data_IF_641593389006
#
_entry.id   IF_641593389006
#
_cell.length_a   1.000
_cell.length_b   1.000
_cell.length_c   1.000
_cell.angle_alpha   90.00
_cell.angle_beta   90.00
_cell.angle_gamma   90.00
#
_symmetry.space_group_name_H-M   'P 1'
#
loop_
_entity.id
_entity.type
_entity.pdbx_description
1 polymer ?
#
# COMPACT_ATOMS: atom_id res chain seq x y z
N UNK A 1 -20.08 -13.01 32.20
CA UNK A 1 -19.30 -13.67 31.09
C UNK A 1 -19.26 -12.22 30.81
N UNK A 2 -17.49 -12.00 30.90
CA UNK A 2 -17.21 -10.25 30.34
C UNK A 2 -16.85 -11.48 28.82
N UNK A 3 -17.62 -10.53 27.92
CA UNK A 3 -17.26 -11.26 26.06
C UNK A 3 -15.53 -10.75 26.01
N UNK A 4 -14.43 -11.38 25.79
CA UNK A 4 -13.06 -10.60 25.20
C UNK A 4 -13.48 -9.65 24.07
N UNK A 5 -13.29 -9.10 24.22
CA UNK A 5 -13.23 -8.17 23.13
C UNK A 5 -12.19 -8.32 21.99
N UNK A 6 -12.39 -9.36 21.04
CA UNK A 6 -11.92 -9.94 20.16
C UNK A 6 -11.65 -8.81 19.18
N UNK A 7 -10.34 -8.04 19.25
CA UNK A 7 -9.72 -6.82 18.63
C UNK A 7 -9.99 -7.19 17.25
N UNK A 8 -9.93 -6.80 16.00
CA UNK A 8 -10.23 -7.50 15.01
C UNK A 8 -8.89 -7.24 14.07
N UNK A 9 -8.01 -8.64 13.91
CA UNK A 9 -7.38 -8.21 13.54
C UNK A 9 -6.17 -7.57 12.33
N UNK A 10 -7.18 -7.01 11.79
CA UNK A 10 -7.09 -6.15 10.91
C UNK A 10 -6.19 -4.85 11.63
N UNK A 11 -6.64 -4.29 12.36
CA UNK A 11 -6.45 -2.92 13.00
C UNK A 11 -5.12 -2.82 13.67
N UNK A 12 -4.37 -3.66 13.45
CA UNK A 12 -3.24 -4.16 14.00
C UNK A 12 -2.42 -3.70 13.30
N UNK A 13 -2.91 -4.15 11.54
CA UNK A 13 -2.03 -4.08 10.22
C UNK A 13 -2.10 -2.79 9.45
N UNK A 14 -2.72 -1.53 10.07
CA UNK A 14 -3.29 -0.47 9.64
C UNK A 14 -2.37 0.27 9.29
N UNK A 15 -1.40 0.42 10.39
CA UNK A 15 -0.09 1.47 10.12
C UNK A 15 0.68 0.80 9.59
N UNK A 16 1.51 -0.55 9.14
CA UNK A 16 2.22 -0.90 8.77
C UNK A 16 1.56 -1.28 6.95
N UNK A 17 0.24 -1.06 6.97
CA UNK A 17 0.36 -0.98 5.58
C UNK A 17 0.14 0.26 4.64
N UNK A 18 0.41 1.08 6.01
CA UNK A 18 -0.08 2.88 5.34
C UNK A 18 1.20 2.91 4.84
N UNK A 19 2.27 2.61 6.01
CA UNK A 19 3.61 3.00 5.96
C UNK A 19 4.53 2.38 4.73
N UNK A 20 4.05 0.88 4.60
CA UNK A 20 4.58 0.40 3.43
C UNK A 20 4.43 1.14 2.44
N UNK A 21 3.09 1.61 1.79
CA UNK A 21 2.32 2.37 0.95
C UNK A 21 2.92 3.44 0.60
N UNK A 22 3.59 4.39 1.64
CA UNK A 22 4.01 5.68 1.40
C UNK A 22 5.76 5.51 1.24
N UNK A 23 6.56 4.42 1.58
CA UNK A 23 7.68 3.81 1.47
C UNK A 23 7.46 3.78 -0.80
N UNK A 24 6.41 2.73 -0.60
CA UNK A 24 6.44 2.61 -1.93
C UNK A 24 6.25 3.66 -3.15
N UNK A 25 5.37 4.87 -2.38
CA UNK A 25 5.11 5.90 -3.61
C UNK A 25 6.28 6.62 -3.40
N UNK A 26 6.93 6.68 -2.42
CA UNK A 26 8.15 7.84 -2.40
C UNK A 26 9.27 7.03 -2.81
N UNK A 27 9.53 5.92 -4.05
CA UNK A 27 10.15 5.04 -4.38
C UNK A 27 10.01 4.60 -5.76
N UNK A 28 8.94 5.24 -6.60
CA UNK A 28 8.43 5.21 -7.43
C UNK A 28 9.16 5.91 -8.39
N UNK A 29 9.70 7.14 -8.66
CA UNK A 29 10.52 7.55 -9.11
C UNK A 29 12.26 7.10 -9.67
N UNK A 30 12.54 6.49 -8.27
CA UNK A 30 13.29 6.17 -8.72
C UNK A 30 13.80 4.14 -9.18
N UNK A 31 12.55 3.59 -9.28
CA UNK A 31 12.23 2.55 -9.91
C UNK A 31 11.96 2.24 -11.57
N UNK A 32 11.19 3.77 -11.79
CA UNK A 32 10.97 3.68 -13.09
C UNK A 32 12.11 4.95 -13.75
N UNK A 33 12.71 5.33 -13.16
CA UNK A 33 13.79 6.03 -13.91
C UNK A 33 15.28 6.02 -13.82
N UNK A 34 15.65 4.78 -13.24
CA UNK A 34 16.95 3.70 -13.18
C UNK A 34 16.92 3.04 -14.08
N UNK A 35 18.31 2.53 -14.14
CA UNK A 35 19.10 1.12 -15.26
C UNK A 35 18.43 -0.25 -14.69
N UNK A 36 17.76 -1.07 -14.45
CA UNK A 36 17.29 -2.02 -14.22
C UNK A 36 18.45 -2.92 -13.23
N UNK A 37 20.16 -2.23 -13.63
CA UNK A 37 20.61 -3.11 -12.66
C UNK A 37 21.63 -2.26 -11.75
N UNK A 38 21.25 -0.97 -11.65
CA UNK A 38 21.73 -0.30 -10.56
C UNK A 38 21.03 -0.53 -8.94
N UNK A 39 22.30 -0.59 -8.18
CA UNK A 39 21.61 -0.91 -6.81
C UNK A 39 20.28 -0.01 -6.50
N UNK A 40 20.33 1.08 -6.74
CA UNK A 40 18.67 2.06 -6.69
C UNK A 40 17.71 1.02 -7.09
N UNK A 41 17.40 1.10 -8.50
CA UNK A 41 16.51 0.32 -8.84
C UNK A 41 16.16 -0.86 -8.14
N UNK A 42 16.74 -1.69 -7.89
CA UNK A 42 16.83 -3.01 -7.08
C UNK A 42 16.25 -2.88 -5.24
N UNK A 43 16.77 -2.06 -4.89
CA UNK A 43 16.00 -1.26 -3.38
C UNK A 43 14.65 -0.61 -3.42
N UNK A 44 14.69 -0.37 -4.73
CA UNK A 44 12.88 0.07 -5.41
C UNK A 44 12.14 -0.87 -4.97
N UNK A 45 12.48 -1.61 -5.81
CA UNK A 45 11.63 -3.01 -6.11
C UNK A 45 11.22 -4.05 -4.98
N UNK A 46 12.45 -4.15 -4.09
CA UNK A 46 12.43 -4.59 -2.54
C UNK A 46 12.12 -3.64 -1.98
N UNK A 47 11.54 -2.47 -1.93
CA UNK A 47 10.17 -1.34 -1.37
C UNK A 47 9.20 -2.15 -1.79
N UNK A 48 8.90 -2.00 -3.20
CA UNK A 48 7.44 -2.46 -4.01
C UNK A 48 7.15 -3.64 -3.42
N UNK A 49 8.06 -5.07 -2.80
CA UNK A 49 8.10 -6.03 -2.77
C UNK A 49 7.22 -6.09 -0.92
N UNK A 50 7.65 -5.23 -0.48
CA UNK A 50 7.59 -5.02 1.01
C UNK A 50 5.86 -4.85 0.68
N UNK A 51 5.72 -3.72 0.70
CA UNK A 51 4.35 -3.13 0.10
C UNK A 51 2.98 -4.30 -0.11
N UNK A 52 3.80 -5.42 -0.92
CA UNK A 52 2.94 -6.40 -1.50
C UNK A 52 2.86 -7.36 -0.70
N UNK A 53 3.63 -7.44 0.59
CA UNK A 53 3.98 -8.53 1.05
C UNK A 53 2.83 -8.62 2.37
N UNK A 54 2.93 -6.36 3.02
CA UNK A 54 2.38 -5.95 3.67
C UNK A 54 0.53 -6.00 3.59
N UNK A 55 0.72 -5.69 2.03
CA UNK A 55 -1.07 -6.02 0.95
C UNK A 55 -1.46 -7.46 1.56
N UNK A 56 -0.77 -8.78 1.13
CA UNK A 56 -1.05 -9.48 0.89
C UNK A 56 -1.56 -10.34 2.56
N UNK A 57 -0.22 -9.94 3.48
CA UNK A 57 -1.06 -10.14 4.79
C UNK A 57 -2.22 -9.94 5.31
N UNK A 58 -2.73 -8.97 5.09
CA UNK A 58 -3.83 -8.26 4.98
C UNK A 58 -4.86 -9.30 4.39
N UNK A 59 -4.63 -9.34 3.34
CA UNK A 59 -5.77 -9.86 2.48
C UNK A 59 -6.19 -11.66 2.88
N UNK A 60 -5.21 -12.29 3.46
CA UNK A 60 -4.91 -13.34 3.90
C UNK A 60 -5.55 -13.57 5.56
N UNK A 61 -6.04 -12.80 6.03
CA UNK A 61 -6.69 -13.21 7.65
C UNK A 61 -7.66 -13.14 7.48
N UNK A 62 -8.91 -13.62 8.45
CA UNK A 62 -9.61 -14.03 8.22
C UNK A 62 -11.03 -12.84 8.12
N UNK A 63 -11.89 -13.35 7.11
CA UNK A 63 -13.18 -11.50 7.09
C UNK A 63 -13.34 -11.11 8.24
N UNK A 64 -12.99 -9.66 7.78
CA UNK A 64 -12.88 -8.28 8.93
C UNK A 64 -14.65 -8.22 9.48
N UNK A 65 -14.90 -8.58 10.75
CA UNK A 65 -15.98 -8.90 11.59
C UNK A 65 -16.42 -7.14 12.28
N UNK A 66 -15.85 -6.45 12.18
CA UNK A 66 -15.50 -5.22 12.40
C UNK A 66 -15.82 -4.07 11.42
N UNK A 67 -16.43 -3.10 11.54
CA UNK A 67 -16.53 -1.90 10.49
C UNK A 67 -14.71 -1.03 10.94
N UNK A 68 -13.94 -1.43 11.41
CA UNK A 68 -12.51 -0.99 11.68
C UNK A 68 -11.95 -1.95 10.86
N UNK A 69 -11.83 -3.07 10.85
CA UNK A 69 -11.50 -4.04 10.08
C UNK A 69 -11.52 -4.33 8.75
N UNK A 70 -12.89 -3.67 8.65
CA UNK A 70 -13.36 -4.05 7.14
C UNK A 70 -12.40 -2.48 6.24
N UNK A 71 -12.49 -1.26 7.09
CA UNK A 71 -11.97 -0.05 6.83
C UNK A 71 -10.15 -0.38 6.17
N UNK A 72 -9.54 -1.26 7.03
CA UNK A 72 -8.58 -1.77 6.66
C UNK A 72 -8.28 -2.93 5.82
N UNK A 73 -9.31 -3.72 5.53
CA UNK A 73 -9.51 -4.23 4.53
C UNK A 73 -9.51 -4.06 3.11
N UNK A 74 -10.50 -2.64 3.26
CA UNK A 74 -10.80 -1.96 2.17
C UNK A 74 -9.71 -1.64 1.37
N UNK A 75 -8.69 -0.85 2.65
CA UNK A 75 -7.71 -0.09 2.28
C UNK A 75 -6.65 -1.18 1.23
N UNK A 76 -5.98 -2.02 1.96
CA UNK A 76 -5.14 -3.31 1.50
C UNK A 76 -5.93 -3.59 -0.03
N UNK A 77 -7.47 -3.95 -0.19
CA UNK A 77 -8.07 -4.15 -1.50
C UNK A 77 -7.74 -3.26 -2.32
N UNK A 78 -7.79 -2.25 -2.52
CA UNK A 78 -7.41 -0.95 -3.01
C UNK A 78 -5.75 -0.87 -3.48
N UNK A 79 -5.04 -1.10 -2.81
CA UNK A 79 -4.09 -1.15 -2.51
C UNK A 79 -3.44 -2.02 -3.40
N UNK A 80 -4.16 -3.14 -3.85
CA UNK A 80 -3.60 -3.97 -4.81
C UNK A 80 -4.01 -3.88 -6.14
N UNK A 81 -4.88 -3.39 -6.07
CA UNK A 81 -5.77 -2.85 -7.17
C UNK A 81 -6.10 -1.47 -7.97
N UNK A 82 -4.86 -1.31 -7.05
CA UNK A 82 -4.31 0.36 -7.63
C UNK A 82 -3.23 -0.21 -9.75
N UNK A 83 -4.18 0.97 -9.93
CA UNK A 83 -3.90 1.09 -11.57
C UNK A 83 -4.06 -0.40 -12.70
N UNK A 84 -5.22 -1.03 -12.28
CA UNK A 84 -5.70 -2.41 -12.50
C UNK A 84 -6.87 -2.50 -13.15
N UNK A 85 -7.50 -1.56 -13.21
CA UNK A 85 -9.18 -1.86 -13.37
C UNK A 85 -9.03 -2.02 -14.77
N UNK A 86 -9.87 -2.47 -15.31
CA UNK A 86 -10.55 -3.34 -16.49
C UNK A 86 -12.18 -2.90 -16.40
N UNK A 87 -12.40 -3.01 -17.74
CA UNK A 87 -14.07 -2.87 -17.88
C UNK A 87 -14.55 -4.48 -17.51
N UNK A 88 -15.80 -4.40 -15.95
CA UNK A 88 -16.02 -5.34 -15.53
C UNK A 88 -15.35 -5.86 -14.16
N UNK A 89 -14.44 -4.92 -13.90
CA UNK A 89 -14.02 -5.48 -12.59
C UNK A 89 -14.33 -5.48 -11.14
N UNK A 90 -15.44 -6.63 -10.43
CA UNK A 90 -15.79 -6.80 -9.54
C UNK A 90 -15.02 -6.35 -8.20
N UNK A 91 -13.65 -6.53 -8.53
CA UNK A 91 -13.13 -6.28 -7.12
C UNK A 91 -12.90 -4.54 -6.75
N UNK A 92 -12.37 -3.99 -7.68
CA UNK A 92 -12.79 -2.28 -7.79
C UNK A 92 -14.19 -2.24 -7.55
N UNK A 93 -14.82 -2.47 -8.06
CA UNK A 93 -16.72 -2.25 -7.45
C UNK A 93 -16.83 -2.59 -6.01
N UNK A 94 -15.99 -3.75 -5.49
CA UNK A 94 -16.03 -4.21 -4.10
C UNK A 94 -15.81 -3.11 -3.24
N UNK A 95 -13.90 -2.50 -3.60
CA UNK A 95 -13.31 -1.88 -2.61
C UNK A 95 -13.66 -0.23 -2.88
N UNK A 96 -14.15 0.08 -4.06
CA UNK A 96 -14.95 1.64 -3.69
C UNK A 96 -15.85 1.27 -3.15
N UNK A 97 -17.08 0.30 -2.88
CA UNK A 97 -18.52 0.14 -1.71
C UNK A 97 -17.87 0.16 -0.57
N UNK A 98 -16.83 -0.70 -0.26
CA UNK A 98 -15.73 -0.69 1.05
C UNK A 98 -15.31 0.47 1.17
N UNK A 99 -14.36 1.29 0.47
CA UNK A 99 -14.12 2.73 1.46
C UNK A 99 -15.32 3.45 1.43
N UNK A 100 -16.34 3.50 0.43
CA UNK A 100 -17.43 4.39 0.67
C UNK A 100 -18.39 4.22 1.94
N UNK A 101 -18.47 2.85 2.24
CA UNK A 101 -19.68 2.57 3.48
C UNK A 101 -18.74 2.59 4.40
N UNK A 102 -17.28 2.63 4.29
CA UNK A 102 -16.85 2.39 5.66
C UNK A 102 -15.92 4.39 6.37
N UNK A 103 -16.24 5.08 5.37
CA UNK A 103 -15.53 6.50 5.45
C UNK A 103 -14.42 6.35 5.07
N UNK A 104 -13.73 5.79 4.59
CA UNK A 104 -12.62 5.59 4.64
C UNK A 104 -11.52 6.14 3.28
N UNK A 105 -10.52 7.39 3.41
CA UNK A 105 -10.03 7.62 2.87
C UNK A 105 -8.75 6.89 1.53
N UNK A 106 -8.69 6.88 0.44
CA UNK A 106 -6.95 6.65 -0.34
C UNK A 106 -5.94 7.36 0.61
N UNK A 107 -5.16 6.56 0.54
CA UNK A 107 -3.21 7.43 0.68
C UNK A 107 -3.02 8.37 -0.14
N UNK A 108 -2.00 9.21 0.68
CA UNK A 108 -1.85 10.18 -0.21
C UNK A 108 -0.79 9.48 -1.60
N UNK A 109 -0.57 9.80 -2.98
CA UNK A 109 -0.22 9.26 -3.82
C UNK A 109 -0.60 8.28 -4.57
N UNK A 110 -2.13 7.70 -4.35
CA UNK A 110 -3.15 7.05 -4.66
C UNK A 110 -3.36 7.13 -6.52
N UNK A 111 -3.09 6.66 -7.31
CA UNK A 111 -2.64 6.90 -8.51
C UNK A 111 -4.38 6.65 -9.19
N UNK A 112 -5.24 6.12 -8.84
CA UNK A 112 -6.65 5.29 -9.13
C UNK A 112 -6.69 4.30 -9.49
N UNK A 113 -7.66 3.64 -9.72
CA UNK A 113 -7.95 2.01 -9.86
C UNK A 113 -7.21 2.33 -11.47
N UNK A 114 -7.20 2.91 -12.47
CA UNK A 114 -7.19 2.79 -13.71
C UNK A 114 -8.41 3.25 -14.65
N UNK A 115 -9.39 3.68 -14.12
CA UNK A 115 -10.78 4.05 -15.49
C UNK A 115 -11.13 5.01 -14.79
N UNK A 116 -10.13 5.91 -14.09
CA UNK A 116 -10.43 7.15 -14.35
C UNK A 116 -10.12 8.17 -15.27
N UNK A 117 -10.41 9.24 -16.11
CA UNK A 117 -9.99 9.34 -17.07
C UNK A 117 -8.41 10.09 -17.03
N UNK A 118 -8.47 10.51 -15.58
CA UNK A 118 -6.72 11.08 -15.56
C UNK A 118 -5.56 10.47 -15.54
N UNK A 119 -5.98 9.13 -15.31
CA UNK A 119 -4.90 8.30 -14.94
C UNK A 119 -3.67 7.77 -15.43
N UNK A 120 -3.79 7.47 -16.67
CA UNK A 120 -2.23 7.66 -17.35
C UNK A 120 -1.50 8.31 -16.87
N UNK A 121 -2.13 10.24 -16.84
CA UNK A 121 -1.12 11.02 -16.15
C UNK A 121 -0.77 11.01 -14.76
N UNK A 122 -1.74 10.54 -13.64
CA UNK A 122 -1.17 10.38 -12.73
C UNK A 122 0.03 8.80 -12.70
N UNK A 123 -0.81 8.23 -13.12
CA UNK A 123 0.57 7.43 -13.35
C UNK A 123 1.78 7.45 -14.02
N UNK A 124 2.08 8.10 -14.91
CA UNK A 124 3.51 8.64 -15.64
C UNK A 124 4.01 9.64 -14.45
N UNK A 125 2.98 10.86 -13.59
CA UNK A 125 3.42 11.13 -13.04
C UNK A 125 4.10 10.97 -11.77
N UNK A 126 3.53 9.88 -11.23
CA UNK A 126 3.97 8.74 -10.09
C UNK A 126 4.96 8.38 -10.47
N UNK A 127 5.70 7.98 -11.38
CA UNK A 127 7.10 7.25 -11.93
C UNK A 127 8.01 8.58 -12.35
N UNK A 128 7.99 9.99 -12.38
CA UNK A 128 8.55 10.82 -12.64
C UNK A 128 9.20 11.62 -11.14
N UNK A 129 10.57 12.72 -11.45
CA UNK A 129 10.98 13.07 -10.56
C UNK A 129 12.01 12.99 -9.54
N UNK A 130 11.82 13.25 -8.25
CA UNK A 130 12.67 13.00 -7.20
C UNK A 130 11.93 12.10 -6.35
N UNK A 131 12.77 10.85 -6.10
CA UNK A 131 11.59 9.69 -5.28
C UNK A 131 13.00 9.18 -3.92
N UNK A 132 12.68 8.92 -3.30
CA UNK A 132 13.77 8.49 -2.02
C UNK A 132 13.36 7.27 -1.16
N UNK A 133 14.56 6.44 -1.03
CA UNK A 133 14.18 4.76 -0.43
C UNK A 133 14.28 5.21 1.43
N UNK A 134 13.39 4.29 1.94
CA UNK A 134 13.59 4.45 3.20
C UNK A 134 15.21 3.63 3.99
N UNK A 135 15.06 3.74 5.06
CA UNK A 135 16.35 3.96 5.90
C UNK A 135 16.74 2.27 5.26
N UNK A 136 16.07 1.08 5.96
CA UNK A 136 16.18 -0.41 5.30
C UNK A 136 16.73 -0.57 4.29
N UNK A 137 16.13 -0.06 3.18
CA UNK A 137 16.23 -0.50 1.69
C UNK A 137 17.72 0.23 1.19
N UNK A 138 17.92 1.76 1.83
CA UNK A 138 18.84 2.47 1.27
C UNK A 138 20.53 1.31 1.99
N UNK A 139 19.92 0.72 2.99
CA UNK A 139 20.73 -0.11 4.15
C UNK A 139 21.30 -1.18 3.19
N UNK A 140 20.17 -1.69 2.22
CA UNK A 140 20.50 -3.02 1.48
C UNK A 140 20.02 -4.04 1.63
N UNK A 141 18.44 -3.80 2.81
CA UNK A 141 17.81 -5.11 2.96
C UNK A 141 17.11 -5.42 2.23
N UNK A 142 16.55 -6.82 2.36
CA UNK A 142 15.76 -7.07 1.36
C UNK A 142 14.13 -7.03 1.67
N UNK A 143 13.96 -6.46 2.90
CA UNK A 143 12.62 -6.55 3.30
C UNK A 143 13.00 -5.72 5.00
N UNK A 144 11.91 -4.58 5.57
CA UNK A 144 11.93 -4.37 6.68
C UNK A 144 11.65 -5.07 7.92
N UNK A 145 12.36 -4.83 9.01
CA UNK A 145 12.03 -5.50 10.32
C UNK A 145 10.47 -4.96 10.86
N UNK A 146 10.40 -5.48 11.90
CA UNK A 146 9.51 -4.36 12.76
C UNK A 146 9.74 -2.98 13.02
N UNK A 147 10.96 -3.35 13.89
CA UNK A 147 11.37 -1.79 14.23
C UNK A 147 11.32 -0.98 13.14
N UNK A 148 11.88 -0.84 11.84
CA UNK A 148 11.70 -0.21 10.76
C UNK A 148 10.36 0.60 10.93
N UNK A 149 9.38 -0.08 11.13
CA UNK A 149 7.52 0.74 11.06
C UNK A 149 7.43 1.42 12.47
N UNK A 150 8.52 1.23 13.47
CA UNK A 150 8.07 2.06 14.69
C UNK A 150 9.05 3.62 14.00
N UNK A 151 10.03 3.58 13.74
CA UNK A 151 11.38 5.04 13.70
C UNK A 151 10.83 6.03 12.82
N UNK A 152 9.65 5.14 11.42
CA UNK A 152 9.76 6.56 11.11
C UNK A 152 8.51 7.23 11.01
N UNK A 153 7.97 7.35 12.37
CA UNK A 153 6.83 8.55 13.19
C UNK A 153 7.48 9.94 13.58
N UNK A 154 8.30 9.93 12.85
CA UNK A 154 9.82 11.40 13.69
C UNK A 154 10.61 11.88 12.47
N UNK A 155 9.63 12.45 11.21
CA UNK A 155 10.28 13.11 10.29
C UNK A 155 9.20 14.24 9.62
#
# INVERSE_FOLDING_TARGET
MIASQTTDPHVACRRRLLTAYAWFVASRPIEGGSNPSLSAHKAAQAVNSAKRREVARVLALQTPTTLDGLRVFGLALAMSLEGTSVEGDTDVAAARAILSATRETLPLGFIGFGDEPDHGDRDRAAWTGIGSLPAWARDGKAAPDDADFLTETRA
#
